data_IF_952876855175
#
_entry.id   IF_952876855175
#
_cell.length_a   1.000
_cell.length_b   1.000
_cell.length_c   1.000
_cell.angle_alpha   90.00
_cell.angle_beta   90.00
_cell.angle_gamma   90.00
#
_symmetry.space_group_name_H-M   'P 1'
#
loop_
_entity.id
_entity.type
_entity.pdbx_description
1 polymer ?
#
# COMPACT_ATOMS: atom_id res chain seq x y z
N UNK A 1 -28.87 15.69 2.88
CA UNK A 1 -27.87 15.27 3.30
C UNK A 1 -26.84 15.05 2.14
N UNK A 2 -25.88 16.12 1.67
CA UNK A 2 -25.39 15.78 0.11
C UNK A 2 -24.12 14.81 0.73
N UNK A 3 -24.12 13.83 -0.16
CA UNK A 3 -23.64 12.66 -0.78
C UNK A 3 -22.60 13.62 -1.46
N UNK A 4 -21.61 14.40 -0.83
CA UNK A 4 -20.27 14.45 -1.75
C UNK A 4 -19.57 13.32 -2.68
N UNK A 5 -19.75 13.44 -3.90
CA UNK A 5 -19.09 12.36 -5.01
C UNK A 5 -17.72 12.54 -4.51
N UNK A 6 -17.48 11.12 -3.56
CA UNK A 6 -16.45 11.38 -2.83
C UNK A 6 -15.11 9.99 -3.65
N UNK A 7 -14.48 10.91 -4.73
CA UNK A 7 -13.58 10.15 -5.45
C UNK A 7 -12.48 9.26 -4.75
N UNK A 8 -12.66 8.17 -4.57
CA UNK A 8 -11.92 7.64 -3.99
C UNK A 8 -10.33 7.04 -4.81
N UNK A 9 -10.59 7.26 -5.93
CA UNK A 9 -8.98 6.44 -6.44
C UNK A 9 -9.35 7.76 -7.92
N UNK A 10 -7.66 8.87 -7.63
CA UNK A 10 -7.91 9.71 -8.67
C UNK A 10 -5.89 9.69 -8.98
N UNK A 11 -5.72 9.57 -10.24
CA UNK A 11 -4.48 10.04 -10.26
C UNK A 11 -4.31 10.70 -11.82
N UNK A 12 -3.37 12.26 -11.71
CA UNK A 12 -3.03 13.38 -12.53
C UNK A 12 -2.17 12.29 -13.03
N UNK A 13 -1.90 12.75 -14.31
CA UNK A 13 -0.47 12.95 -14.39
C UNK A 13 0.59 13.91 -14.53
N UNK A 14 1.72 13.71 -14.17
CA UNK A 14 2.93 14.93 -13.88
C UNK A 14 3.68 14.48 -15.08
N UNK A 15 4.29 15.90 -16.01
CA UNK A 15 5.44 15.46 -16.31
C UNK A 15 5.34 15.30 -17.57
N UNK A 16 6.05 14.35 -18.03
CA UNK A 16 6.60 13.44 -19.04
C UNK A 16 6.12 11.97 -19.19
N UNK A 17 5.14 11.64 -17.82
CA UNK A 17 4.63 10.42 -18.03
C UNK A 17 3.82 9.75 -19.04
N UNK A 18 4.30 8.21 -19.40
CA UNK A 18 3.34 7.99 -20.74
C UNK A 18 1.92 7.21 -20.06
N UNK A 19 1.23 7.03 -21.16
CA UNK A 19 -0.50 7.05 -20.73
C UNK A 19 -0.06 5.47 -20.15
N UNK A 20 0.25 4.57 -20.26
CA UNK A 20 0.54 3.52 -19.57
C UNK A 20 1.03 3.35 -18.03
N UNK A 21 2.07 4.29 -18.00
CA UNK A 21 2.45 4.47 -16.65
C UNK A 21 1.33 5.11 -15.98
N UNK A 22 0.52 6.08 -16.27
CA UNK A 22 -0.30 6.69 -15.73
C UNK A 22 -1.46 5.33 -15.50
N UNK A 23 -2.13 4.82 -16.22
CA UNK A 23 -2.92 3.48 -16.24
C UNK A 23 -2.18 2.70 -14.87
N UNK A 24 -0.92 2.47 -14.97
CA UNK A 24 -0.28 1.63 -13.87
C UNK A 24 -0.94 1.57 -12.43
N UNK A 25 -0.27 3.37 -12.24
CA UNK A 25 -0.18 4.27 -11.37
C UNK A 25 -2.20 3.80 -10.86
N UNK A 26 -2.78 4.58 -11.40
CA UNK A 26 -4.70 4.27 -11.19
C UNK A 26 -4.73 2.94 -10.60
N UNK A 27 -4.53 1.99 -11.48
CA UNK A 27 -4.65 0.60 -11.52
C UNK A 27 -4.32 -0.02 -9.63
N UNK A 28 -3.05 0.23 -9.51
CA UNK A 28 -2.36 -0.11 -8.07
C UNK A 28 -3.03 0.73 -7.19
N UNK A 29 -3.18 2.20 -7.08
CA UNK A 29 -4.54 3.05 -6.28
C UNK A 29 -5.97 2.08 -6.17
N UNK A 30 -6.31 1.71 -7.26
CA UNK A 30 -7.63 1.59 -7.15
C UNK A 30 -7.50 0.07 -6.30
N UNK A 31 -6.54 -0.87 -6.22
CA UNK A 31 -6.25 -2.40 -5.74
C UNK A 31 -5.96 -1.59 -4.48
N UNK A 32 -5.08 -0.90 -3.79
CA UNK A 32 -4.55 -0.13 -2.46
C UNK A 32 -5.58 0.24 -2.17
N UNK A 33 -6.54 0.83 -2.73
CA UNK A 33 -7.58 1.48 -1.72
C UNK A 33 -8.44 -0.09 -1.44
N UNK A 34 -8.52 -0.92 -2.31
CA UNK A 34 -9.29 -2.26 -2.14
C UNK A 34 -10.74 -2.09 -2.36
N UNK A 35 -10.97 -0.85 -3.53
CA UNK A 35 -12.52 -0.94 -4.13
C UNK A 35 -13.12 -1.86 -4.66
N UNK A 36 -12.46 -2.96 -5.53
CA UNK A 36 -12.66 -3.98 -5.98
C UNK A 36 -13.48 -5.26 -4.98
N UNK A 37 -12.42 -5.32 -4.03
CA UNK A 37 -12.52 -6.35 -3.13
C UNK A 37 -14.13 -5.66 -2.19
N UNK A 38 -14.06 -4.23 -1.77
CA UNK A 38 -15.12 -3.97 -0.97
C UNK A 38 -16.68 -4.11 -1.64
N UNK A 39 -16.58 -3.47 -2.80
CA UNK A 39 -17.73 -3.45 -3.64
C UNK A 39 -18.04 -5.41 -3.92
N UNK A 40 -17.28 -5.96 -4.43
CA UNK A 40 -17.29 -7.42 -4.13
C UNK A 40 -18.11 -7.55 -2.94
N UNK A 41 -17.64 -7.19 -1.76
CA UNK A 41 -17.95 -7.92 -0.51
C UNK A 41 -19.69 -7.57 -0.42
N UNK A 42 -20.04 -6.44 -0.90
CA UNK A 42 -21.12 -5.81 -0.26
C UNK A 42 -22.13 -6.04 -1.55
N UNK A 43 -21.74 -6.57 -2.55
CA UNK A 43 -22.71 -6.86 -3.26
C UNK A 43 -24.11 -7.49 -3.49
N UNK A 44 -23.61 -8.76 -2.47
CA UNK A 44 -25.13 -9.38 -1.67
C UNK A 44 -24.84 -9.61 -0.26
N UNK A 45 -26.27 -9.31 0.41
CA UNK A 45 -26.67 -9.28 1.41
C UNK A 45 -26.01 -10.84 2.52
N UNK A 46 -25.25 -10.64 3.43
CA UNK A 46 -24.84 -11.90 4.27
C UNK A 46 -25.02 -11.31 5.71
N UNK A 47 -25.07 -12.31 6.12
CA UNK A 47 -25.83 -12.21 7.67
C UNK A 47 -24.41 -12.59 8.82
N UNK A 48 -24.78 -11.66 9.76
CA UNK A 48 -23.28 -11.74 10.67
C UNK A 48 -23.48 -12.85 11.24
N UNK A 49 -22.06 -13.40 11.45
CA UNK A 49 -21.42 -14.49 11.62
C UNK A 49 -21.58 -14.80 13.50
N UNK A 50 -21.89 -15.86 13.69
CA UNK A 50 -22.04 -15.83 15.44
C UNK A 50 -20.26 -16.10 16.29
N UNK A 51 -20.03 -16.20 16.77
CA UNK A 51 -18.63 -16.23 17.81
C UNK A 51 -18.34 -17.17 16.84
N UNK A 52 -18.43 -18.91 17.46
CA UNK A 52 -18.54 -19.87 17.38
C UNK A 52 -17.78 -19.81 15.74
N UNK A 53 -18.31 -19.66 15.03
CA UNK A 53 -17.92 -19.55 13.27
C UNK A 53 -16.69 -18.77 13.29
N UNK A 54 -16.90 -17.32 14.03
CA UNK A 54 -15.79 -16.60 13.90
C UNK A 54 -14.36 -16.62 14.69
N UNK A 55 -14.43 -17.70 15.70
CA UNK A 55 -13.16 -18.37 16.60
C UNK A 55 -12.71 -19.66 15.16
N UNK A 56 -14.07 -20.85 14.10
CA UNK A 56 -13.34 -21.62 13.87
C UNK A 56 -12.72 -21.27 12.82
N UNK A 57 -13.11 -19.94 12.27
CA UNK A 57 -12.45 -19.40 11.06
C UNK A 57 -11.13 -18.89 11.57
N UNK A 58 -11.06 -18.24 12.78
CA UNK A 58 -9.33 -17.89 12.96
C UNK A 58 -8.27 -19.18 13.53
N UNK A 59 -8.78 -20.10 13.96
CA UNK A 59 -8.80 -21.53 14.02
C UNK A 59 -7.63 -21.72 13.11
N UNK A 60 -8.63 -22.05 11.75
CA UNK A 60 -8.07 -22.59 10.46
C UNK A 60 -7.22 -21.02 9.96
N UNK A 61 -7.19 -20.40 10.40
CA UNK A 61 -6.37 -19.09 9.64
C UNK A 61 -4.59 -19.39 10.54
N UNK A 62 -4.59 -19.66 11.85
CA UNK A 62 -3.84 -20.22 12.36
C UNK A 62 -2.55 -21.65 12.52
N UNK A 63 -3.77 -22.44 12.09
CA UNK A 63 -3.42 -23.69 11.27
C UNK A 63 -2.40 -23.53 10.56
N UNK A 64 -3.15 -22.83 9.23
CA UNK A 64 -2.05 -22.81 7.62
C UNK A 64 -1.04 -21.84 8.38
N UNK A 65 -0.90 -20.79 9.27
CA UNK A 65 0.38 -19.80 9.62
C UNK A 65 1.22 -21.19 10.05
N UNK A 66 1.25 -21.50 10.45
CA UNK A 66 2.03 -22.52 11.67
C UNK A 66 2.62 -23.71 10.74
N UNK A 67 1.54 -24.49 9.29
CA UNK A 67 1.79 -25.23 8.41
C UNK A 67 2.68 -24.48 7.57
N UNK A 68 2.51 -23.67 7.26
CA UNK A 68 3.55 -22.41 6.43
C UNK A 68 4.55 -22.19 6.51
N UNK A 69 4.97 -21.80 7.95
CA UNK A 69 6.33 -21.63 8.96
C UNK A 69 6.94 -22.95 9.04
N UNK A 70 5.89 -24.31 8.99
CA UNK A 70 7.37 -25.90 9.30
C UNK A 70 7.57 -25.69 7.66
N UNK A 71 7.12 -25.56 6.70
CA UNK A 71 7.34 -25.85 5.44
C UNK A 71 8.50 -24.90 4.92
N UNK A 72 8.21 -23.65 5.17
CA UNK A 72 9.56 -22.71 5.25
C UNK A 72 10.86 -23.28 6.14
N UNK A 73 10.32 -23.61 7.16
CA UNK A 73 11.91 -24.40 7.99
C UNK A 73 12.54 -25.77 7.30
N UNK A 74 11.44 -26.26 6.70
CA UNK A 74 11.64 -27.79 6.33
C UNK A 74 12.36 -27.72 4.83
N UNK A 75 12.71 -26.49 4.41
CA UNK A 75 12.81 -25.99 3.14
C UNK A 75 12.05 -26.16 1.33
N UNK A 76 11.25 -26.33 1.86
CA UNK A 76 10.10 -27.61 0.82
C UNK A 76 8.80 -26.09 0.22
N UNK A 77 9.36 -24.48 0.66
CA UNK A 77 8.69 -23.39 0.37
C UNK A 77 9.91 -22.15 0.46
N UNK A 78 10.20 -21.76 -0.73
CA UNK A 78 10.61 -20.40 -0.43
C UNK A 78 10.38 -19.37 -0.35
N UNK A 79 11.19 -18.87 1.26
CA UNK A 79 10.47 -17.43 1.68
C UNK A 79 10.81 -16.11 0.64
N UNK A 80 9.11 -15.69 0.89
CA UNK A 80 9.23 -14.59 -0.27
C UNK A 80 9.66 -13.62 0.21
N UNK A 81 10.66 -13.11 -0.66
CA UNK A 81 11.62 -11.65 -0.70
C UNK A 81 10.86 -10.41 -0.18
N UNK A 82 11.24 -10.43 0.63
CA UNK A 82 10.82 -9.04 2.02
C UNK A 82 11.19 -8.09 0.51
N UNK A 83 10.06 -7.49 0.23
CA UNK A 83 10.12 -6.08 -0.71
C UNK A 83 10.70 -5.28 0.22
N UNK A 84 11.53 -4.56 0.06
CA UNK A 84 12.94 -3.84 0.25
C UNK A 84 11.36 -2.37 0.58
N UNK A 85 11.21 -1.74 1.89
CA UNK A 85 10.54 -0.09 1.72
C UNK A 85 11.34 0.29 0.94
N UNK A 86 10.21 0.89 0.13
CA UNK A 86 10.95 2.11 -0.50
C UNK A 86 11.60 3.18 0.18
N UNK A 87 12.72 3.57 0.46
CA UNK A 87 13.17 4.88 0.92
C UNK A 87 13.13 5.53 0.63
N UNK A 88 12.60 6.50 1.09
CA UNK A 88 11.88 7.73 0.84
C UNK A 88 13.18 8.81 0.68
N UNK A 89 13.36 8.77 -0.64
CA UNK A 89 14.95 10.02 -0.83
C UNK A 89 14.54 11.44 0.12
N UNK A 90 15.30 11.56 1.09
CA UNK A 90 15.45 12.30 1.54
C UNK A 90 15.15 13.93 0.91
N UNK A 91 14.75 14.70 1.06
CA UNK A 91 14.34 16.06 -0.11
C UNK A 91 15.69 16.62 0.19
N UNK A 92 16.74 16.97 -0.67
CA UNK A 92 18.20 18.08 -0.37
C UNK A 92 17.51 19.06 0.69
N UNK A 93 18.55 19.03 1.42
CA UNK A 93 18.47 19.68 2.20
C UNK A 93 19.47 20.98 2.00
N UNK A 94 18.89 22.30 1.47
CA UNK A 94 19.30 23.40 1.09
C UNK A 94 20.09 23.77 2.26
N UNK A 95 21.24 23.45 1.94
CA UNK A 95 22.26 24.00 2.83
C UNK A 95 22.33 25.71 2.80
N UNK A 96 21.64 26.45 3.64
CA UNK A 96 21.68 27.73 3.47
C UNK A 96 23.07 28.19 4.02
N UNK A 97 24.34 28.43 3.65
CA UNK A 97 25.16 29.11 3.99
C UNK A 97 25.02 30.31 3.75
N UNK A 98 24.17 30.86 5.09
CA UNK A 98 23.66 32.59 4.55
C UNK A 98 24.75 33.38 5.44
N UNK A 99 25.39 34.00 4.77
CA UNK A 99 26.57 35.00 5.03
C UNK A 99 27.92 34.75 5.48
N UNK A 100 28.78 35.24 4.52
CA UNK A 100 29.78 36.12 4.62
C UNK A 100 30.27 36.80 3.30
N UNK A 101 29.60 37.80 3.04
CA UNK A 101 29.96 38.87 2.14
C UNK A 101 30.81 40.04 2.60
N UNK A 102 32.16 39.63 2.71
CA UNK A 102 33.37 40.73 3.54
C UNK A 102 33.94 41.37 2.17
N UNK A 103 33.69 42.55 1.63
CA UNK A 103 33.79 43.10 0.57
C UNK A 103 35.55 43.33 0.92
N UNK A 104 36.49 42.71 0.34
CA UNK A 104 38.12 42.80 0.05
C UNK A 104 38.21 44.37 -0.48
N UNK A 105 38.17 45.52 0.01
CA UNK A 105 38.88 46.54 -0.10
C UNK A 105 40.37 46.53 -0.35
N UNK A 106 40.74 46.83 -1.53
CA UNK A 106 41.97 47.14 -2.01
C UNK A 106 42.77 48.17 -1.33
#
# INVERSE_FOLDING_TARGET
MLCLMAIQAEVVKSGSETSLSTIRKFSRRVQGAGLVKTLRARRYFSRDNSKTVKKKRALKLLKRRAEYKKLIKEGKVVEPQRRAPYARPEAPRQSTAFGEATPIAR
#
